data_IF_045892612700
#
_entry.id   IF_045892612700
#
_cell.length_a   1.000
_cell.length_b   1.000
_cell.length_c   1.000
_cell.angle_alpha   90.00
_cell.angle_beta   90.00
_cell.angle_gamma   90.00
#
_symmetry.space_group_name_H-M   'P 1'
#
loop_
_entity.id
_entity.type
_entity.pdbx_description
1 polymer ?
#
# COMPACT_ATOMS: atom_id res chain seq x y z
N UNK A 1 7.81 -0.64 -0.43
CA UNK A 1 9.06 0.17 0.90
C UNK A 1 9.21 -0.67 2.01
N UNK A 2 10.07 -1.08 2.64
CA UNK A 2 9.61 -2.19 3.83
C UNK A 2 9.95 -1.27 4.85
N UNK A 3 8.85 -0.96 5.89
CA UNK A 3 8.81 -0.41 6.92
C UNK A 3 9.11 -1.53 8.06
N UNK A 4 10.05 -1.85 8.30
CA UNK A 4 11.04 -2.33 9.88
C UNK A 4 10.02 -2.25 10.43
N UNK A 5 9.50 -2.13 11.74
CA UNK A 5 8.94 -1.70 12.19
C UNK A 5 9.85 -2.13 13.65
N UNK A 6 11.30 -1.59 14.03
CA UNK A 6 12.09 -2.40 14.97
C UNK A 6 11.86 -1.22 16.41
N UNK A 7 11.10 -1.52 17.03
CA UNK A 7 11.19 -0.98 18.35
C UNK A 7 12.84 -1.66 19.11
N UNK A 8 12.97 -0.44 18.99
CA UNK A 8 14.47 -0.76 19.68
C UNK A 8 15.93 -1.11 19.14
N UNK A 9 17.01 -0.13 19.01
CA UNK A 9 18.52 -0.59 18.55
C UNK A 9 18.83 -1.03 17.31
N UNK A 10 19.01 -0.49 16.55
CA UNK A 10 20.43 -0.74 14.97
C UNK A 10 21.22 -1.66 15.53
N UNK A 11 20.96 -3.08 16.10
CA UNK A 11 21.71 -4.12 16.87
C UNK A 11 21.64 -5.34 16.04
N UNK A 12 22.40 -5.77 15.44
CA UNK A 12 22.56 -6.97 14.60
C UNK A 12 21.60 -8.18 14.69
N UNK A 13 20.86 -7.86 13.33
CA UNK A 13 19.91 -9.40 13.36
C UNK A 13 20.13 -9.24 11.66
N UNK A 14 20.99 -9.41 10.57
CA UNK A 14 21.05 -10.03 9.35
C UNK A 14 21.99 -11.19 10.10
N UNK A 15 21.74 -12.28 10.32
CA UNK A 15 22.03 -13.31 10.48
C UNK A 15 22.75 -14.14 9.08
N UNK A 16 23.77 -14.81 9.42
CA UNK A 16 25.06 -15.37 8.14
C UNK A 16 24.35 -16.23 7.37
N UNK A 17 24.15 -16.44 6.55
CA UNK A 17 23.76 -17.63 5.42
C UNK A 17 23.70 -18.70 6.47
N UNK A 18 22.59 -19.39 7.01
CA UNK A 18 22.69 -20.47 7.72
C UNK A 18 22.07 -20.77 8.95
N UNK A 19 22.27 -19.87 9.53
CA UNK A 19 21.90 -19.38 10.69
C UNK A 19 20.01 -19.17 11.18
N UNK A 20 19.00 -19.81 12.04
CA UNK A 20 17.88 -19.78 12.21
C UNK A 20 17.42 -18.31 12.37
N UNK A 21 17.32 -17.39 11.62
CA UNK A 21 16.76 -15.56 11.83
C UNK A 21 15.11 -15.92 12.83
N UNK A 22 15.74 -15.49 13.82
CA UNK A 22 14.36 -14.83 14.83
C UNK A 22 13.29 -14.36 13.89
N UNK A 23 12.06 -14.96 14.35
CA UNK A 23 11.08 -14.92 13.63
C UNK A 23 10.67 -12.87 13.88
N UNK A 24 10.47 -12.34 12.83
CA UNK A 24 10.10 -10.52 12.39
C UNK A 24 8.84 -10.71 12.21
N UNK A 25 8.59 -9.56 12.26
CA UNK A 25 7.49 -8.68 12.07
C UNK A 25 7.66 -8.02 11.46
N UNK A 26 7.30 -8.09 9.79
CA UNK A 26 7.40 -7.33 8.68
C UNK A 26 6.40 -6.89 8.29
N UNK A 27 6.21 -5.41 7.77
CA UNK A 27 4.99 -4.71 7.22
C UNK A 27 5.39 -4.42 5.14
N UNK A 28 5.06 -5.16 4.76
CA UNK A 28 5.33 -4.92 3.29
C UNK A 28 4.31 -3.99 2.69
N UNK A 29 4.71 -2.33 2.38
CA UNK A 29 3.54 -1.51 1.78
C UNK A 29 3.34 -1.57 0.26
N UNK A 30 2.75 -1.89 -0.40
CA UNK A 30 2.44 -2.10 -1.56
C UNK A 30 1.57 -1.07 -2.43
N UNK A 31 2.09 -0.19 -3.18
CA UNK A 31 0.94 0.77 -3.74
C UNK A 31 -0.11 0.35 -4.47
N UNK A 32 -0.42 -0.67 -5.17
CA UNK A 32 -1.22 -1.56 -6.12
C UNK A 32 -1.10 -0.91 -7.21
N UNK A 33 -1.82 -1.47 -8.09
CA UNK A 33 -1.86 -0.44 -9.56
C UNK A 33 -3.31 -0.94 -9.99
N UNK A 34 -4.04 -0.89 -9.51
CA UNK A 34 -5.68 -1.22 -9.79
C UNK A 34 -5.58 -2.81 -10.98
N UNK A 35 -6.83 -2.32 -11.87
CA UNK A 35 -6.73 -3.42 -13.34
C UNK A 35 -5.71 -3.68 -13.69
N UNK A 36 -4.29 -3.12 -13.65
CA UNK A 36 -3.20 -3.32 -14.21
C UNK A 36 -2.41 -4.38 -13.87
N UNK A 37 -1.17 -5.04 -14.77
CA UNK A 37 -0.61 -5.91 -14.37
C UNK A 37 0.99 -5.31 -13.72
N UNK A 38 1.26 -5.32 -12.95
CA UNK A 38 2.18 -4.33 -12.09
C UNK A 38 3.18 -5.24 -11.59
N UNK A 39 4.67 -5.63 -11.97
CA UNK A 39 5.90 -6.29 -11.38
C UNK A 39 6.49 -6.14 -10.55
N UNK A 40 5.90 -4.72 -9.71
CA UNK A 40 5.96 -4.58 -8.21
C UNK A 40 4.99 -5.31 -7.70
N UNK A 41 3.84 -5.82 -8.27
CA UNK A 41 2.86 -6.33 -7.12
C UNK A 41 2.99 -7.56 -6.89
N UNK A 42 3.64 -7.84 -7.94
CA UNK A 42 3.73 -9.36 -8.30
C UNK A 42 5.14 -9.85 -7.34
N UNK A 43 5.97 -9.12 -7.63
CA UNK A 43 7.11 -9.10 -6.33
C UNK A 43 6.87 -9.06 -5.24
N UNK A 44 6.02 -7.66 -4.68
CA UNK A 44 5.82 -7.78 -3.45
C UNK A 44 4.96 -8.96 -2.71
N UNK A 45 3.86 -9.50 -3.36
CA UNK A 45 3.24 -10.77 -3.33
C UNK A 45 4.48 -12.42 -3.09
N UNK A 46 4.88 -12.42 -4.15
CA UNK A 46 6.35 -13.57 -3.88
C UNK A 46 7.51 -12.94 -3.26
N UNK A 47 7.54 -12.47 -2.31
CA UNK A 47 8.61 -11.43 -1.25
C UNK A 47 7.82 -12.31 0.38
N UNK A 48 6.31 -11.73 0.22
CA UNK A 48 6.05 -11.93 1.33
C UNK A 48 5.09 -13.40 1.52
N UNK A 49 4.63 -13.52 0.45
CA UNK A 49 5.08 -15.50 0.48
C UNK A 49 5.96 -16.12 0.95
N UNK A 50 7.65 -15.73 0.64
CA UNK A 50 8.67 -16.43 1.11
C UNK A 50 9.07 -16.11 2.35
N UNK A 51 8.57 -14.59 2.97
CA UNK A 51 8.99 -14.41 4.29
C UNK A 51 8.31 -14.97 4.84
N UNK A 52 6.83 -15.56 5.01
CA UNK A 52 6.32 -16.10 5.79
C UNK A 52 6.26 -17.91 5.64
N UNK A 53 7.06 -18.40 4.55
CA UNK A 53 7.54 -19.91 4.32
C UNK A 53 9.06 -19.60 5.10
N UNK A 54 9.51 -18.73 5.47
CA UNK A 54 10.66 -18.74 6.23
C UNK A 54 10.54 -18.63 7.86
N UNK A 55 9.27 -18.25 8.39
CA UNK A 55 8.48 -18.12 9.51
C UNK A 55 8.45 -17.13 10.04
N UNK A 56 8.23 -15.73 8.90
CA UNK A 56 8.30 -14.32 9.59
C UNK A 56 6.68 -14.15 9.80
N UNK A 57 6.47 -13.14 10.51
CA UNK A 57 5.11 -12.59 10.61
C UNK A 57 4.91 -11.59 9.51
N UNK A 58 4.84 -12.01 8.61
CA UNK A 58 4.77 -10.81 7.41
C UNK A 58 3.31 -9.96 6.78
N UNK A 59 3.09 -9.16 7.15
CA UNK A 59 1.76 -8.78 6.45
C UNK A 59 1.64 -7.64 5.38
N UNK A 60 0.96 -8.02 4.26
CA UNK A 60 1.30 -7.16 3.44
C UNK A 60 0.17 -5.91 2.82
N UNK A 61 0.18 -4.34 3.29
CA UNK A 61 -0.86 -3.62 3.02
C UNK A 61 -0.47 -2.85 1.88
N UNK A 62 -2.02 -3.01 1.26
CA UNK A 62 -2.04 -2.52 -0.04
C UNK A 62 -2.13 -0.68 0.07
N UNK A 63 -2.22 0.20 -0.84
CA UNK A 63 -1.80 1.66 -0.21
C UNK A 63 -2.68 1.93 -1.28
N UNK A 64 -2.46 2.32 -2.35
CA UNK A 64 -3.55 3.18 -2.64
C UNK A 64 -4.77 2.63 -3.83
N UNK A 65 -4.02 1.74 -4.52
CA UNK A 65 -5.20 0.65 -5.21
C UNK A 65 -4.72 -0.71 -5.18
N UNK A 66 -6.13 -1.46 -5.25
CA UNK A 66 -6.23 -2.71 -5.46
C UNK A 66 -5.04 -3.60 -6.17
N UNK A 67 -4.74 -4.79 -5.90
CA UNK A 67 -3.53 -5.54 -5.98
C UNK A 67 -4.39 -6.65 -7.11
N UNK A 68 -3.68 -6.45 -8.87
CA UNK A 68 -4.27 -7.14 -9.57
C UNK A 68 -3.03 -8.60 -9.67
N UNK A 69 -3.35 -9.22 -9.02
CA UNK A 69 -1.90 -11.07 -9.11
C UNK A 69 -2.78 -12.18 -9.54
N UNK A 70 -2.11 -12.78 -10.22
CA UNK A 70 -2.24 -14.17 -10.90
C UNK A 70 -2.42 -15.37 -10.15
N UNK A 71 -1.76 -14.72 -8.97
CA UNK A 71 -1.30 -15.65 -7.39
C UNK A 71 -2.48 -15.71 -6.26
N UNK A 72 -2.22 -16.52 -5.27
CA UNK A 72 -2.83 -16.12 -4.18
C UNK A 72 -3.05 -15.07 -3.83
N UNK A 73 -3.34 -13.72 -3.55
CA UNK A 73 -3.19 -12.98 -3.08
C UNK A 73 -2.59 -13.15 -1.51
N UNK A 74 -1.74 -12.65 -1.06
CA UNK A 74 -0.90 -12.48 0.10
C UNK A 74 -1.48 -10.52 1.33
N UNK A 75 -2.29 -10.17 0.98
CA UNK A 75 -2.39 -8.96 1.32
C UNK A 75 -3.68 -9.70 2.69
N UNK A 76 -4.33 -11.32 2.50
CA UNK A 76 -5.19 -11.29 3.50
C UNK A 76 -6.33 -10.69 3.62
N UNK A 77 -6.74 -9.95 2.44
CA UNK A 77 -8.19 -8.75 2.90
C UNK A 77 -7.72 -7.58 3.76
N UNK A 78 -6.73 -7.21 4.00
CA UNK A 78 -6.06 -6.31 4.51
C UNK A 78 -6.84 -5.27 3.93
N UNK A 79 -7.10 -4.18 4.44
CA UNK A 79 -8.12 -3.22 3.57
C UNK A 79 -6.91 -1.93 3.44
N UNK A 80 -7.24 -1.75 2.69
CA UNK A 80 -6.70 -0.15 1.64
C UNK A 80 -6.35 0.74 2.53
N UNK A 81 -5.11 0.80 2.94
CA UNK A 81 -4.87 2.32 4.20
C UNK A 81 -4.70 3.67 3.73
N UNK A 82 -4.69 3.97 2.14
CA UNK A 82 -4.20 5.21 1.81
C UNK A 82 -5.41 5.48 0.34
N UNK A 83 -6.41 4.78 0.55
CA UNK A 83 -7.39 4.75 -0.62
C UNK A 83 -7.33 5.89 -1.24
N UNK A 84 -6.82 5.86 -2.66
CA UNK A 84 -5.91 7.32 -3.47
C UNK A 84 -7.56 8.26 -4.17
N UNK A 85 -8.44 7.71 -3.96
CA UNK A 85 -9.49 8.04 -4.30
C UNK A 85 -9.92 9.39 -3.31
N UNK A 86 -9.78 8.62 -1.97
CA UNK A 86 -10.96 9.88 -0.74
C UNK A 86 -9.85 10.69 -0.27
N UNK A 87 -8.38 10.39 -0.88
CA UNK A 87 -7.44 11.61 -0.45
C UNK A 87 -7.54 12.58 -1.26
N UNK A 88 -7.53 11.88 -2.90
CA UNK A 88 -8.16 13.11 -3.67
C UNK A 88 -9.33 14.04 -3.85
N UNK A 89 -10.03 13.03 -3.24
CA UNK A 89 -11.96 13.74 -3.12
C UNK A 89 -11.38 15.02 -1.78
N UNK A 90 -10.29 14.78 -1.16
CA UNK A 90 -10.14 15.72 0.03
C UNK A 90 -9.62 16.83 0.17
N UNK A 91 -8.71 16.85 -1.43
CA UNK A 91 -7.66 17.57 -1.64
C UNK A 91 -8.50 18.66 -2.22
N UNK A 92 -9.41 17.98 -3.29
CA UNK A 92 -10.34 18.93 -4.33
C UNK A 92 -11.54 19.39 -3.55
N UNK A 93 -11.89 19.08 -2.77
CA UNK A 93 -13.01 19.22 -1.75
C UNK A 93 -13.12 19.29 -0.23
N UNK A 94 -12.93 20.41 0.21
CA UNK A 94 -12.49 21.09 1.34
C UNK A 94 -13.66 20.14 1.86
N UNK A 95 -14.83 20.15 2.07
CA UNK A 95 -16.06 19.73 2.30
C UNK A 95 -15.99 18.14 2.76
N UNK A 96 -14.96 17.82 1.62
CA UNK A 96 -15.23 16.04 2.30
C UNK A 96 -14.35 15.60 2.76
N UNK A 97 -13.22 16.46 3.71
CA UNK A 97 -12.41 16.27 4.80
C UNK A 97 -12.84 15.62 5.72
N UNK A 98 -14.85 16.58 6.08
CA UNK A 98 -15.24 16.07 7.11
C UNK A 98 -16.53 14.73 7.06
N UNK A 99 -15.99 14.56 5.83
CA UNK A 99 -17.32 13.00 5.27
C UNK A 99 -17.14 12.33 6.25
N UNK A 100 -18.30 11.90 6.59
CA UNK A 100 -19.04 10.76 7.25
C UNK A 100 -18.53 9.06 7.04
N UNK A 101 -17.81 8.38 8.56
CA UNK A 101 -17.04 7.29 7.67
C UNK A 101 -17.98 6.32 6.55
N UNK A 102 -19.60 6.29 6.95
CA UNK A 102 -20.38 5.47 5.62
C UNK A 102 -19.80 5.84 4.20
N UNK A 103 -20.06 7.07 3.93
CA UNK A 103 -19.20 7.85 2.44
C UNK A 103 -17.82 7.72 2.11
N UNK A 104 -17.34 7.43 3.00
CA UNK A 104 -15.40 7.27 2.86
C UNK A 104 -15.50 5.67 2.76
N UNK A 105 -16.59 4.76 2.98
CA UNK A 105 -16.76 3.42 2.86
C UNK A 105 -16.75 3.46 1.60
N UNK A 106 -18.24 4.01 1.13
CA UNK A 106 -18.68 3.59 -0.49
C UNK A 106 -17.36 4.20 -1.51
N UNK A 107 -16.89 4.76 -1.24
CA UNK A 107 -15.46 5.42 -2.39
C UNK A 107 -14.25 4.25 -1.83
N UNK A 108 -14.27 3.77 -0.56
CA UNK A 108 -13.23 2.73 -1.20
C UNK A 108 -13.46 1.05 -1.44
N UNK A 109 -14.94 0.92 -2.32
CA UNK A 109 -15.21 -0.36 -2.45
C UNK A 109 -13.76 -0.91 -4.25
N UNK A 110 -13.73 -1.96 -3.69
CA UNK A 110 -12.21 -2.44 -4.48
C UNK A 110 -12.99 -2.74 -6.30
N UNK A 111 -14.45 -2.54 -6.60
CA UNK A 111 -15.23 -2.63 -8.12
C UNK A 111 -14.75 -0.87 -8.32
N UNK A 112 -14.57 0.23 -7.35
CA UNK A 112 -14.53 1.51 -7.91
C UNK A 112 -13.36 2.26 -7.66
N UNK A 113 -12.74 1.19 -7.04
CA UNK A 113 -11.16 1.55 -7.24
C UNK A 113 -10.49 0.88 -8.67
N UNK A 114 -10.78 -0.30 -8.70
CA UNK A 114 -10.12 -1.16 -9.90
C UNK A 114 -10.62 -0.09 -11.35
N UNK A 115 -12.00 0.70 -11.40
CA UNK A 115 -12.64 1.17 -12.66
C UNK A 115 -11.46 2.43 -12.35
N UNK A 116 -10.80 2.92 -11.78
CA UNK A 116 -10.32 4.42 -11.19
C UNK A 116 -9.12 4.20 -11.68
N UNK A 117 -8.35 2.59 -11.58
CA UNK A 117 -7.31 2.55 -11.50
C UNK A 117 -6.88 2.41 -13.08
N UNK A 118 -7.73 1.97 -14.04
CA UNK A 118 -7.85 2.85 -15.77
C UNK A 118 -7.63 4.13 -15.53
N UNK A 119 -8.26 5.02 -15.09
CA UNK A 119 -7.85 6.09 -14.90
C UNK A 119 -6.69 6.80 -14.76
N UNK A 120 -6.15 6.20 -13.63
CA UNK A 120 -4.91 6.43 -12.78
C UNK A 120 -3.62 6.26 -13.85
N UNK A 121 -3.70 5.53 -14.81
CA UNK A 121 -2.82 5.17 -15.80
C UNK A 121 -2.48 6.29 -16.83
N UNK A 122 -3.78 7.70 -16.85
CA UNK A 122 -4.02 8.37 -18.07
C UNK A 122 -3.25 10.21 -17.13
N UNK A 123 -3.10 9.60 -15.91
CA UNK A 123 -2.93 11.10 -15.17
C UNK A 123 -1.89 11.94 -15.49
N UNK A 124 -1.91 12.96 -15.89
CA UNK A 124 -0.90 13.95 -16.85
C UNK A 124 -0.05 14.37 -15.38
N UNK A 125 1.43 13.92 -15.71
CA UNK A 125 2.49 14.67 -14.42
C UNK A 125 2.32 15.86 -14.07
N UNK A 126 1.54 16.78 -14.85
CA UNK A 126 1.39 17.60 -14.00
C UNK A 126 0.22 18.08 -12.82
N UNK A 127 -0.52 17.30 -12.93
CA UNK A 127 -1.94 17.30 -12.30
C UNK A 127 -1.46 16.52 -11.04
N UNK A 128 -0.21 15.91 -11.14
CA UNK A 128 0.59 14.81 -9.70
C UNK A 128 1.05 16.07 -8.77
N UNK A 129 1.79 16.48 -9.34
CA UNK A 129 2.67 17.83 -8.97
C UNK A 129 2.18 18.04 -7.67
N UNK A 130 0.76 18.91 -7.45
CA UNK A 130 0.92 19.22 -6.55
C UNK A 130 0.27 18.38 -5.66
N UNK A 131 -0.52 16.71 -5.84
CA UNK A 131 -0.24 16.56 -4.64
C UNK A 131 1.17 15.59 -4.20
N UNK A 132 1.97 15.97 -4.94
CA UNK A 132 3.10 15.00 -4.41
C UNK A 132 3.83 16.19 -3.60
N UNK A 133 3.88 17.53 -3.78
CA UNK A 133 4.07 18.50 -2.79
C UNK A 133 3.54 18.64 -1.51
N UNK A 134 2.32 18.27 -1.60
CA UNK A 134 1.22 18.33 -0.64
C UNK A 134 1.95 16.78 0.42
N UNK A 135 1.99 15.62 -0.24
CA UNK A 135 2.16 14.81 0.36
C UNK A 135 3.75 14.54 1.15
N UNK A 136 4.61 15.65 0.25
CA UNK A 136 6.29 16.29 1.34
C UNK A 136 6.01 16.97 2.46
N UNK A 137 4.67 17.60 1.95
CA UNK A 137 4.71 18.49 3.35
C UNK A 137 3.73 17.95 4.52
N UNK A 138 3.32 16.58 4.48
CA UNK A 138 2.52 16.07 5.39
C UNK A 138 1.64 16.77 6.08
N UNK A 139 0.99 16.84 7.53
CA UNK A 139 0.12 17.26 8.07
C UNK A 139 -0.10 19.09 7.98
N UNK A 140 0.74 19.41 7.23
CA UNK A 140 0.66 21.08 6.26
C UNK A 140 0.58 20.82 5.31
N UNK A 141 0.05 19.88 4.40
CA UNK A 141 -0.04 19.73 2.79
C UNK A 141 -1.21 19.92 2.71
#
# INVERSE_FOLDING_TARGET
>A
VILLAKRDAFGKTAGLPGEPVSSLNIVQITPGAGDMYCGNCFRDNALVAQLRRMGHHALMVPLYLPLTLDEADQSEGTPLFFSGLNVYLAQKFNCFQKAPNWLRRMFTTGWLLNRLGNFAGKTRGGEVGDLTLSMMRGEAG
#
